data_IF_863760928075
#
_entry.id   IF_863760928075
#
_cell.length_a   1.000
_cell.length_b   1.000
_cell.length_c   1.000
_cell.angle_alpha   90.00
_cell.angle_beta   90.00
_cell.angle_gamma   90.00
#
_symmetry.space_group_name_H-M   'P 1'
#
loop_
_entity.id
_entity.type
_entity.pdbx_description
1 polymer ?
#
# COMPACT_ATOMS: atom_id res chain seq x y z
N UNK A 1 19.13 46.37 41.76
CA UNK A 1 17.93 46.52 41.83
C UNK A 1 17.59 47.19 40.63
N UNK A 2 17.45 46.06 39.78
CA UNK A 2 16.69 46.08 38.43
C UNK A 2 14.67 46.85 38.91
N UNK A 3 14.89 47.93 37.88
CA UNK A 3 13.09 48.27 37.99
C UNK A 3 12.43 47.21 37.35
N UNK A 4 11.14 47.41 38.37
CA UNK A 4 9.64 46.47 38.04
C UNK A 4 9.53 46.60 36.82
N UNK A 5 9.37 47.64 35.98
CA UNK A 5 8.99 47.66 34.66
C UNK A 5 10.07 47.15 33.69
N UNK A 6 11.55 46.76 33.79
CA UNK A 6 12.19 45.75 33.50
C UNK A 6 11.50 44.44 33.61
N UNK A 7 11.64 43.80 34.71
CA UNK A 7 11.53 43.11 35.36
C UNK A 7 9.85 42.59 34.92
N UNK A 8 8.69 43.44 34.26
CA UNK A 8 7.83 42.94 33.50
C UNK A 8 7.83 42.59 31.99
N UNK A 9 8.81 43.61 32.22
CA UNK A 9 9.02 43.38 30.35
C UNK A 9 9.81 42.73 29.63
N UNK A 10 10.95 42.17 30.88
CA UNK A 10 11.24 40.69 30.27
C UNK A 10 10.76 39.66 30.47
N UNK A 11 9.86 39.24 31.29
CA UNK A 11 9.10 38.09 31.23
C UNK A 11 7.78 37.94 30.37
N UNK A 12 7.54 39.00 30.22
CA UNK A 12 6.61 38.80 28.33
C UNK A 12 7.43 38.57 27.44
N UNK A 13 8.62 39.52 27.00
CA UNK A 13 9.73 38.80 25.95
C UNK A 13 9.81 37.46 26.33
N UNK A 14 10.78 36.78 26.89
CA UNK A 14 10.41 35.61 27.70
C UNK A 14 9.21 34.59 27.28
N UNK A 15 8.13 35.05 27.60
CA UNK A 15 6.69 34.03 26.80
C UNK A 15 6.81 34.16 26.20
N UNK A 16 6.39 35.69 25.07
CA UNK A 16 6.23 35.58 23.70
C UNK A 16 7.53 34.67 22.70
N UNK A 17 8.57 34.62 22.99
CA UNK A 17 9.49 33.53 22.46
C UNK A 17 9.65 32.50 23.08
N UNK A 18 9.09 31.72 24.43
CA UNK A 18 8.47 30.28 24.43
C UNK A 18 7.66 30.13 23.85
N UNK A 19 6.66 31.01 23.35
CA UNK A 19 5.10 30.26 22.57
C UNK A 19 5.86 30.35 21.29
N UNK A 20 6.62 31.27 20.52
CA UNK A 20 6.97 31.40 19.13
C UNK A 20 7.95 29.93 19.42
N UNK A 21 8.58 29.46 19.91
CA UNK A 21 9.22 27.96 20.01
C UNK A 21 8.11 26.97 19.92
N UNK A 22 7.41 27.02 20.68
CA UNK A 22 6.44 26.07 20.72
C UNK A 22 5.93 25.72 19.86
N UNK A 23 5.59 27.03 18.87
CA UNK A 23 4.55 27.13 17.58
C UNK A 23 5.55 26.50 15.99
N UNK A 24 6.89 26.78 16.46
CA UNK A 24 8.05 26.13 15.68
C UNK A 24 8.23 24.50 15.80
N UNK A 25 8.24 24.13 16.65
CA UNK A 25 8.19 22.34 16.59
C UNK A 25 6.72 21.65 17.10
N UNK A 26 5.51 22.71 16.48
CA UNK A 26 4.27 22.40 16.69
C UNK A 26 4.10 21.47 14.73
N UNK A 27 4.90 20.64 14.63
CA UNK A 27 4.90 20.09 13.33
C UNK A 27 3.45 19.17 13.37
N UNK A 28 2.19 19.93 12.70
CA UNK A 28 1.02 19.65 12.42
C UNK A 28 0.63 18.51 10.95
N UNK A 29 1.78 18.42 10.42
CA UNK A 29 1.64 17.64 9.31
C UNK A 29 2.98 16.51 9.34
N UNK A 30 3.28 15.90 10.52
CA UNK A 30 4.16 14.76 10.49
C UNK A 30 3.09 13.38 9.80
N UNK A 31 3.67 12.88 8.23
CA UNK A 31 3.44 11.96 8.08
C UNK A 31 2.97 11.02 8.98
N UNK A 32 2.15 9.69 8.96
CA UNK A 32 1.65 8.73 9.63
C UNK A 32 2.54 7.67 9.44
N UNK A 33 3.37 7.77 10.65
CA UNK A 33 4.84 6.98 10.87
C UNK A 33 5.27 7.40 11.84
N UNK A 34 4.95 6.90 12.91
CA UNK A 34 6.45 6.11 14.04
C UNK A 34 7.85 5.41 13.82
N UNK A 35 8.67 5.12 14.51
CA UNK A 35 9.58 4.01 14.38
C UNK A 35 8.96 2.53 14.40
N UNK A 36 7.69 2.50 15.03
CA UNK A 36 6.90 1.49 15.29
C UNK A 36 5.70 1.26 14.47
N UNK A 37 5.31 1.80 13.58
CA UNK A 37 4.06 2.23 12.93
C UNK A 37 4.21 1.27 11.28
N UNK A 38 4.51 0.12 11.69
CA UNK A 38 4.42 -1.15 10.55
C UNK A 38 3.13 -0.97 10.04
N UNK A 39 2.23 -0.46 8.98
CA UNK A 39 1.28 -1.18 8.43
C UNK A 39 1.20 -2.59 8.70
N UNK A 40 -0.41 -3.03 8.74
CA UNK A 40 -0.17 -4.74 8.22
C UNK A 40 -0.24 -4.68 6.85
N UNK A 41 0.68 -5.31 6.19
CA UNK A 41 0.84 -5.03 4.70
C UNK A 41 0.05 -5.78 3.81
N UNK A 42 -0.90 -6.34 4.43
CA UNK A 42 -2.33 -6.74 3.57
C UNK A 42 -3.17 -5.89 3.65
N UNK A 43 -3.18 -4.99 4.68
CA UNK A 43 -4.22 -4.08 4.70
C UNK A 43 -4.06 -2.47 3.72
N UNK A 44 -3.09 -2.42 3.10
CA UNK A 44 -2.81 -1.57 2.48
C UNK A 44 -3.52 -1.47 1.18
N UNK A 45 -3.88 -0.22 0.26
CA UNK A 45 -4.33 -0.39 -0.89
C UNK A 45 -3.39 -0.37 -1.62
N UNK A 46 -4.04 -0.96 -3.21
CA UNK A 46 -2.95 -0.73 -4.50
C UNK A 46 -2.32 0.47 -4.22
N UNK A 47 -1.28 0.95 -5.09
CA UNK A 47 -1.07 2.26 -5.46
C UNK A 47 -1.73 2.03 -6.60
N UNK A 48 -1.59 3.88 -6.97
CA UNK A 48 -2.41 4.40 -8.03
C UNK A 48 -2.08 3.50 -9.64
N UNK A 49 -3.19 3.92 -10.12
CA UNK A 49 -3.07 2.54 -11.90
C UNK A 49 -2.57 3.41 -12.23
N UNK A 50 -1.52 3.20 -13.18
CA UNK A 50 -0.88 3.72 -14.44
C UNK A 50 -0.52 3.63 -15.69
N UNK A 51 -0.04 3.85 -16.62
CA UNK A 51 0.93 3.21 -18.01
C UNK A 51 -0.27 3.25 -18.91
N UNK A 52 -0.76 2.56 -19.99
CA UNK A 52 -1.22 2.90 -21.58
C UNK A 52 -2.64 1.58 -21.01
N UNK A 53 -3.53 2.34 -21.15
CA UNK A 53 -4.98 1.75 -20.67
C UNK A 53 -4.98 1.31 -19.28
N UNK A 54 -4.22 2.06 -18.34
CA UNK A 54 -4.42 1.72 -17.27
C UNK A 54 -3.80 0.15 -16.66
N UNK A 55 -3.40 -0.47 -17.17
CA UNK A 55 -3.02 -1.96 -16.80
C UNK A 55 -2.16 -1.74 -15.79
N UNK A 56 -0.88 -0.88 -15.20
CA UNK A 56 0.21 -0.67 -14.47
C UNK A 56 -0.69 -0.30 -13.34
N UNK A 57 0.86 -0.42 -12.15
CA UNK A 57 0.87 -0.08 -11.06
C UNK A 57 1.93 1.21 -10.82
N UNK A 58 2.28 1.89 -9.72
CA UNK A 58 3.10 3.03 -9.43
C UNK A 58 4.22 2.19 -8.49
N UNK A 59 4.94 2.20 -8.63
CA UNK A 59 6.24 1.67 -7.78
C UNK A 59 7.38 2.81 -6.92
N UNK A 60 6.76 3.65 -7.89
CA UNK A 60 7.75 5.30 -7.04
C UNK A 60 7.04 6.54 -7.77
N UNK A 61 7.39 7.91 -7.24
CA UNK A 61 6.83 8.73 -8.19
C UNK A 61 6.65 8.90 -10.02
N UNK A 62 8.25 8.21 -9.88
CA UNK A 62 8.25 8.27 -11.60
C UNK A 62 8.87 6.71 -12.31
N UNK A 63 7.92 5.68 -11.55
CA UNK A 63 8.08 4.27 -11.84
C UNK A 63 6.84 3.63 -12.23
N UNK A 64 6.36 3.31 -13.19
CA UNK A 64 4.95 2.59 -13.53
C UNK A 64 4.96 1.17 -13.67
N UNK A 65 4.77 0.08 -13.58
CA UNK A 65 4.85 -1.40 -14.26
C UNK A 65 4.17 -2.44 -14.12
N UNK A 66 3.71 -3.14 -14.89
CA UNK A 66 2.79 -4.26 -15.02
C UNK A 66 3.20 -5.36 -15.63
N UNK A 67 2.98 -6.45 -15.24
CA UNK A 67 3.31 -7.73 -15.96
C UNK A 67 3.44 -8.36 -17.15
N UNK A 68 2.44 -7.60 -18.33
CA UNK A 68 2.73 -7.76 -19.39
C UNK A 68 2.59 -6.73 -20.28
N UNK A 69 3.47 -5.62 -19.60
CA UNK A 69 4.09 -4.11 -20.13
C UNK A 69 5.47 -3.66 -19.84
N UNK A 70 6.13 -4.62 -19.17
CA UNK A 70 7.29 -4.34 -18.26
C UNK A 70 7.19 -2.81 -17.66
N UNK A 71 7.99 -1.89 -17.35
CA UNK A 71 8.46 -1.12 -16.53
C UNK A 71 9.03 0.30 -17.58
N UNK A 72 7.77 1.20 -17.12
CA UNK A 72 8.09 2.67 -17.31
C UNK A 72 8.99 3.72 -16.42
N UNK A 73 9.99 4.22 -16.56
CA UNK A 73 10.24 5.20 -15.84
C UNK A 73 10.95 6.49 -16.82
N UNK A 74 10.45 7.23 -15.36
CA UNK A 74 10.43 8.78 -16.30
C UNK A 74 9.65 9.44 -17.92
N UNK A 75 8.68 8.47 -17.64
CA UNK A 75 8.12 8.76 -18.92
C UNK A 75 6.63 9.35 -18.49
N UNK A 76 5.80 9.34 -19.57
CA UNK A 76 4.17 9.96 -20.01
C UNK A 76 3.71 9.02 -18.82
N UNK A 77 3.56 7.83 -19.34
CA UNK A 77 2.86 7.04 -18.51
C UNK A 77 3.25 6.72 -16.99
N UNK A 78 3.89 7.57 -16.43
CA UNK A 78 4.60 7.71 -15.27
C UNK A 78 3.89 8.89 -14.34
N UNK A 79 2.95 9.83 -15.47
CA UNK A 79 1.98 11.28 -14.15
C UNK A 79 1.51 11.11 -13.55
N UNK A 80 0.84 10.18 -13.45
CA UNK A 80 0.10 10.17 -12.29
C UNK A 80 0.47 9.44 -11.14
N UNK A 81 1.78 8.69 -11.13
CA UNK A 81 2.39 8.23 -9.64
C UNK A 81 3.33 9.20 -8.96
N UNK A 82 3.37 10.47 -9.16
CA UNK A 82 3.91 11.78 -8.10
C UNK A 82 2.51 12.28 -7.60
N UNK A 83 1.32 11.73 -7.74
CA UNK A 83 0.19 12.56 -7.22
C UNK A 83 -0.12 11.07 -6.09
N UNK A 84 0.51 9.89 -6.30
CA UNK A 84 0.85 9.42 -4.85
C UNK A 84 1.59 9.67 -3.61
N UNK A 85 2.29 11.01 -3.39
CA UNK A 85 2.72 11.40 -2.63
C UNK A 85 1.76 12.70 -1.64
N UNK A 86 0.74 13.03 -3.22
CA UNK A 86 -0.83 13.72 -1.69
C UNK A 86 -1.82 12.91 -1.38
N UNK A 87 -1.28 11.54 -1.32
CA UNK A 87 -2.43 10.46 -0.93
C UNK A 87 -2.05 10.39 0.34
N UNK A 88 -2.65 10.77 1.43
CA UNK A 88 -2.40 10.53 2.88
C UNK A 88 -2.65 9.00 3.38
N UNK A 89 -3.53 8.07 2.69
CA UNK A 89 -3.21 6.97 2.67
C UNK A 89 -2.40 6.23 2.12
N UNK A 90 -1.64 5.42 2.95
CA UNK A 90 0.13 4.25 2.86
C UNK A 90 -0.91 3.28 1.22
N UNK A 91 0.24 3.34 0.18
CA UNK A 91 0.13 1.94 -0.12
C UNK A 91 0.83 1.12 -1.08
N UNK A 92 0.75 0.00 -1.23
CA UNK A 92 1.21 -0.78 -1.65
C UNK A 92 1.69 -1.23 -2.88
N UNK A 93 2.66 -1.33 -3.90
CA UNK A 93 2.87 -1.71 -4.89
C UNK A 93 3.08 -3.51 -4.76
N UNK A 94 2.12 -3.77 -5.99
CA UNK A 94 1.95 -5.61 -6.45
C UNK A 94 3.08 -6.27 -6.40
N UNK A 95 3.09 -7.43 -6.47
CA UNK A 95 4.08 -8.55 -6.52
C UNK A 95 5.08 -9.14 -5.01
N UNK A 96 5.80 -10.21 -5.17
CA UNK A 96 6.47 -10.29 -3.86
C UNK A 96 7.22 -9.90 -3.73
N UNK A 97 7.74 -9.53 -2.48
CA UNK A 97 9.10 -9.00 -2.28
C UNK A 97 10.59 -9.32 -2.84
N UNK A 98 11.57 -8.49 -3.55
CA UNK A 98 12.30 -8.87 -3.93
C UNK A 98 13.89 -8.17 -3.77
N UNK A 99 15.25 -8.60 -3.65
CA UNK A 99 16.24 -8.09 -3.51
C UNK A 99 16.32 -7.27 -2.39
N UNK A 100 17.40 -6.74 -1.76
CA UNK A 100 17.81 -6.36 0.10
C UNK A 100 16.81 -4.94 -0.10
N UNK A 101 16.43 -4.50 -0.60
CA UNK A 101 15.87 -2.66 -0.73
C UNK A 101 14.35 -2.61 -0.74
N UNK A 102 13.78 -3.33 -0.13
CA UNK A 102 11.99 -3.32 0.00
C UNK A 102 11.60 -3.44 -1.24
N UNK A 103 12.55 -3.99 -2.57
CA UNK A 103 11.99 -4.15 -3.86
C UNK A 103 10.52 -5.35 -3.48
N UNK A 104 9.82 -4.76 -4.79
CA UNK A 104 8.61 -5.93 -5.18
C UNK A 104 9.33 -6.15 -6.60
N UNK A 105 8.40 -7.28 -7.28
CA UNK A 105 8.42 -8.28 -8.50
C UNK A 105 7.57 -7.32 -9.23
N UNK A 106 7.67 -6.51 -10.26
CA UNK A 106 6.87 -5.33 -11.04
C UNK A 106 6.41 -5.88 -12.51
N UNK A 107 7.34 -6.78 -12.70
CA UNK A 107 7.56 -7.52 -14.16
C UNK A 107 8.16 -8.87 -14.17
N UNK A 108 8.42 -9.80 -15.30
CA UNK A 108 8.46 -10.84 -15.23
C UNK A 108 10.57 -10.77 -15.35
N UNK A 109 10.93 -11.21 -14.30
CA UNK A 109 12.42 -10.88 -14.04
C UNK A 109 12.82 -9.29 -13.75
N UNK A 110 11.88 -8.27 -13.09
CA UNK A 110 12.39 -7.06 -12.90
C UNK A 110 12.07 -6.95 -10.94
N UNK A 111 12.85 -6.53 -10.62
CA UNK A 111 12.28 -6.24 -8.92
C UNK A 111 12.90 -4.53 -9.16
N UNK A 112 11.33 -3.83 -8.84
CA UNK A 112 11.71 -2.49 -8.35
C UNK A 112 11.46 -2.03 -6.68
N UNK A 113 11.80 -0.68 -6.72
CA UNK A 113 11.49 0.37 -5.25
C UNK A 113 11.51 1.44 -5.78
N UNK A 114 11.31 2.37 -4.84
CA UNK A 114 10.71 3.82 -4.61
C UNK A 114 11.40 4.82 -6.28
N UNK A 115 13.26 4.25 -5.90
CA UNK A 115 14.01 5.20 -6.88
C UNK A 115 14.44 4.47 -7.88
N UNK A 116 13.93 3.20 -8.87
CA UNK A 116 14.33 2.34 -9.35
C UNK A 116 14.18 1.10 -9.88
N UNK A 117 14.66 0.33 -10.68
CA UNK A 117 14.50 -1.26 -10.52
C UNK A 117 15.94 -1.73 -11.00
N UNK A 118 15.80 -2.77 -11.36
CA UNK A 118 17.14 -3.79 -11.00
C UNK A 118 16.64 -5.20 -11.72
N UNK A 119 17.51 -5.74 -13.03
CA UNK A 119 17.24 -7.69 -13.15
C UNK A 119 16.92 -8.44 -12.30
N UNK A 120 15.80 -9.09 -11.65
CA UNK A 120 16.38 -10.39 -10.57
C UNK A 120 15.76 -11.47 -11.09
N UNK A 121 16.36 -12.59 -10.86
CA UNK A 121 16.03 -13.58 -11.14
C UNK A 121 14.64 -14.48 -10.38
N UNK A 122 14.32 -13.99 -9.27
CA UNK A 122 13.76 -14.38 -8.17
C UNK A 122 11.95 -13.61 -9.07
N UNK A 123 12.22 -12.47 -9.27
CA UNK A 123 11.19 -12.18 -10.57
C UNK A 123 10.19 -12.91 -11.62
N UNK A 124 10.59 -13.88 -11.91
CA UNK A 124 10.73 -14.70 -13.16
C UNK A 124 9.65 -15.51 -12.28
N UNK A 125 8.43 -16.01 -13.40
CA UNK A 125 7.18 -16.30 -12.77
C UNK A 125 7.48 -17.83 -12.18
N UNK A 126 7.37 -17.56 -11.39
CA UNK A 126 7.23 -19.12 -10.86
C UNK A 126 6.54 -18.90 -8.93
N UNK A 127 6.01 -17.50 -8.33
CA UNK A 127 5.51 -17.41 -7.55
C UNK A 127 4.21 -16.28 -7.26
N UNK A 128 3.19 -16.55 -7.35
CA UNK A 128 2.35 -15.92 -7.05
C UNK A 128 1.74 -14.85 -7.16
N UNK A 129 0.70 -14.33 -7.82
CA UNK A 129 0.52 -12.87 -7.86
C UNK A 129 -1.78 -13.52 -9.02
N UNK A 130 -2.50 -14.71 -8.50
CA UNK A 130 -3.73 -14.43 -8.62
C UNK A 130 -4.57 -14.94 -7.40
N UNK A 131 -5.22 -14.16 -7.24
CA UNK A 131 -7.05 -14.57 -7.76
C UNK A 131 -7.70 -13.10 -8.49
N UNK A 132 -7.16 -13.29 -9.85
CA UNK A 132 -8.57 -13.44 -10.85
C UNK A 132 -9.49 -14.01 -11.15
N UNK A 133 -10.47 -14.57 -10.12
CA UNK A 133 -11.22 -16.00 -10.38
C UNK A 133 -12.30 -15.04 -11.33
N UNK A 134 -12.18 -14.95 -12.89
CA UNK A 134 -12.60 -15.90 -13.88
C UNK A 134 -13.85 -16.09 -13.28
N UNK A 135 -14.74 -15.74 -14.20
CA UNK A 135 -16.06 -16.07 -14.79
C UNK A 135 -16.04 -17.30 -15.88
N UNK A 136 -15.85 -18.33 -15.04
CA UNK A 136 -16.82 -19.67 -16.09
C UNK A 136 -16.99 -20.71 -15.50
N UNK A 137 -17.97 -21.74 -14.59
CA UNK A 137 -18.19 -23.00 -15.12
C UNK A 137 -17.00 -24.18 -14.39
N UNK A 138 -17.96 -24.77 -13.71
CA UNK A 138 -18.28 -25.84 -13.25
C UNK A 138 -17.49 -26.75 -12.44
N UNK A 139 -18.23 -27.42 -11.56
CA UNK A 139 -17.84 -28.69 -10.50
C UNK A 139 -16.29 -28.66 -9.60
N UNK A 140 -16.81 -28.95 -7.88
CA UNK A 140 -17.67 -29.32 -7.39
C UNK A 140 -16.93 -28.62 -5.71
N UNK A 141 -17.46 -29.19 -4.58
CA UNK A 141 -17.00 -28.03 -3.43
C UNK A 141 -16.28 -29.52 -2.31
N UNK A 142 -15.28 -28.47 -1.58
CA UNK A 142 -14.82 -29.19 -0.60
C UNK A 142 -15.33 -27.69 0.71
N UNK A 143 -16.75 -28.26 1.17
CA UNK A 143 -17.04 -27.29 2.70
C UNK A 143 -17.88 -27.99 3.40
N UNK A 144 -17.09 -28.16 4.56
CA UNK A 144 -17.66 -29.10 6.10
C UNK A 144 -19.32 -29.01 6.34
N UNK A 145 -20.04 -27.87 5.90
CA UNK A 145 -21.75 -27.56 5.52
C UNK A 145 -22.10 -28.72 4.72
N UNK A 146 -22.02 -29.47 4.09
CA UNK A 146 -22.73 -29.78 3.12
C UNK A 146 -23.25 -31.27 3.59
N UNK A 147 -22.57 -31.95 4.44
CA UNK A 147 -22.60 -33.55 4.98
C UNK A 147 -23.71 -32.94 6.26
N UNK A 148 -24.32 -32.46 6.41
CA UNK A 148 -25.50 -31.69 7.59
C UNK A 148 -26.86 -31.67 6.96
N UNK A 149 -26.87 -31.15 5.38
CA UNK A 149 -28.09 -31.22 4.76
C UNK A 149 -28.48 -32.57 4.02
N UNK A 150 -27.66 -33.40 3.79
CA UNK A 150 -27.73 -35.03 3.09
C UNK A 150 -28.27 -35.60 4.74
N UNK A 151 -28.15 -35.51 5.43
CA UNK A 151 -29.34 -36.29 6.86
C UNK A 151 -30.43 -35.81 7.21
N UNK A 152 -30.79 -34.32 6.89
CA UNK A 152 -32.20 -33.88 6.67
C UNK A 152 -33.12 -34.40 5.53
N UNK A 153 -32.07 -34.64 4.42
CA UNK A 153 -33.17 -35.10 2.99
C UNK A 153 -33.46 -36.45 3.29
N UNK A 154 -32.41 -37.26 3.58
CA UNK A 154 -32.87 -38.72 4.08
C UNK A 154 -34.09 -39.41 4.56
N UNK A 155 -34.90 -38.67 5.33
CA UNK A 155 -35.94 -38.42 6.47
C UNK A 155 -37.56 -38.20 5.40
N UNK A 156 -37.40 -37.29 4.31
CA UNK A 156 -38.15 -36.82 3.48
C UNK A 156 -38.15 -37.72 2.39
N UNK A 157 -38.22 -39.00 1.65
CA UNK A 157 -38.32 -40.25 0.44
C UNK A 157 -38.57 -41.17 1.13
N UNK A 158 -39.63 -41.51 2.10
CA UNK A 158 -40.10 -42.60 2.98
C UNK A 158 -41.42 -42.33 3.56
N UNK A 159 -42.18 -41.61 2.02
CA UNK A 159 -43.69 -42.02 2.12
C UNK A 159 -44.07 -41.59 0.64
N UNK A 160 -43.93 -42.38 -0.01
CA UNK A 160 -45.43 -42.85 -1.01
C UNK A 160 -44.90 -43.95 -1.72
N UNK A 161 -46.07 -45.10 -0.35
CA UNK A 161 -46.94 -45.92 -1.63
C UNK A 161 -47.40 -46.83 -0.29
#
# INVERSE_FOLDING_TARGET
MMSTHAQSVLCTLCALLLLALSSACYIQNCPRGGKRSAPDTDLLRPCLVCGPGGKGHCFGPSICCAEGLGCFMGSAETAHCSEEDYIPSPCRAGGKPCGAKEGHCAAPGVCCHSEGCTLDPDCTENSGGEPAEQSSSLTEPSSRGELLLRMIQSNRARTSY
#
